data_IF_802760934787
#
_entry.id   IF_802760934787
#
_cell.length_a   1.000
_cell.length_b   1.000
_cell.length_c   1.000
_cell.angle_alpha   90.00
_cell.angle_beta   90.00
_cell.angle_gamma   90.00
#
_symmetry.space_group_name_H-M   'P 1'
#
loop_
_entity.id
_entity.type
_entity.pdbx_description
1 polymer ?
#
# COMPACT_ATOMS: atom_id res chain seq x y z
N UNK A 1 4.13 14.73 -0.72
CA UNK A 1 4.57 13.04 -0.71
C UNK A 1 3.31 12.32 0.19
N UNK A 2 2.67 12.74 1.13
CA UNK A 2 2.15 11.95 2.35
C UNK A 2 0.60 11.97 1.97
N UNK A 3 0.65 13.00 0.73
CA UNK A 3 -1.01 12.69 -0.04
C UNK A 3 -1.06 11.91 -1.22
N UNK A 4 0.14 11.44 -1.62
CA UNK A 4 0.37 10.78 -3.01
C UNK A 4 0.83 9.15 -2.58
N UNK A 5 1.11 9.14 -0.92
CA UNK A 5 1.49 7.74 -0.71
C UNK A 5 -0.18 7.62 0.08
N UNK A 6 -1.15 8.55 0.88
CA UNK A 6 -2.59 8.15 0.74
C UNK A 6 -3.49 7.46 -0.45
N UNK A 7 -3.15 8.22 -1.35
CA UNK A 7 -3.46 8.47 -2.85
C UNK A 7 -3.12 6.78 -3.45
N UNK A 8 -1.97 6.08 -3.19
CA UNK A 8 -1.40 5.06 -3.71
C UNK A 8 -1.79 3.93 -3.05
N UNK A 9 -2.69 3.96 -1.86
CA UNK A 9 -3.04 3.19 -0.62
C UNK A 9 -4.53 3.14 -0.94
N UNK A 10 -4.88 3.93 -0.88
CA UNK A 10 -6.51 3.76 -1.53
C UNK A 10 -6.55 3.23 -3.22
N UNK A 11 -6.10 3.36 -3.73
CA UNK A 11 -5.73 2.80 -5.23
C UNK A 11 -5.68 1.28 -4.93
N UNK A 12 -4.88 1.19 -4.19
CA UNK A 12 -4.47 -0.50 -3.52
C UNK A 12 -5.81 -1.25 -2.89
N UNK A 13 -6.30 -0.13 -2.08
CA UNK A 13 -8.06 -1.10 -1.69
C UNK A 13 -9.04 -1.16 -2.93
N UNK A 14 -9.03 -0.08 -3.63
CA UNK A 14 -9.86 -0.65 -4.57
C UNK A 14 -9.47 -1.72 -5.42
N UNK A 15 -8.47 -2.09 -5.87
CA UNK A 15 -7.52 -3.12 -6.35
C UNK A 15 -7.97 -4.27 -6.13
N UNK A 16 -7.38 -4.31 -4.26
CA UNK A 16 -7.80 -5.56 -3.61
C UNK A 16 -9.22 -6.08 -4.07
N UNK A 17 -10.37 -4.78 -3.72
CA UNK A 17 -11.73 -5.21 -4.19
C UNK A 17 -11.98 -5.54 -5.41
N UNK A 18 -11.41 -5.04 -6.20
CA UNK A 18 -11.45 -5.37 -7.51
C UNK A 18 -11.36 -6.73 -7.78
N UNK A 19 -10.27 -7.18 -7.30
CA UNK A 19 -9.32 -8.58 -7.31
C UNK A 19 -10.41 -9.86 -6.64
N UNK A 20 -10.84 -9.75 -5.39
CA UNK A 20 -12.10 -9.90 -4.93
C UNK A 20 -13.17 -10.47 -5.59
N UNK A 21 -13.75 -9.33 -5.91
CA UNK A 21 -14.95 -9.45 -6.89
C UNK A 21 -14.62 -10.26 -8.30
N UNK A 22 -13.71 -10.23 -8.80
CA UNK A 22 -13.36 -10.88 -10.31
C UNK A 22 -13.44 -12.41 -9.68
N UNK A 23 -13.67 -13.02 -8.76
CA UNK A 23 -13.86 -14.88 -8.88
C UNK A 23 -15.71 -14.24 -8.98
N UNK A 24 -16.44 -14.47 -8.13
CA UNK A 24 -17.66 -14.17 -8.04
C UNK A 24 -18.47 -13.75 -9.45
N UNK A 25 -17.88 -12.99 -10.04
CA UNK A 25 -17.86 -12.18 -11.27
C UNK A 25 -17.20 -13.04 -12.43
N UNK A 26 -16.59 -14.07 -11.85
CA UNK A 26 -15.87 -15.19 -13.19
C UNK A 26 -15.04 -14.32 -14.13
N UNK A 27 -14.80 -13.04 -13.94
CA UNK A 27 -13.85 -11.95 -15.21
C UNK A 27 -12.80 -11.81 -14.88
N UNK A 28 -11.43 -12.71 -15.85
CA UNK A 28 -10.38 -12.60 -15.34
C UNK A 28 -10.14 -10.66 -16.24
N UNK A 29 -10.87 -10.40 -16.72
CA UNK A 29 -10.74 -8.97 -17.41
C UNK A 29 -10.77 -7.76 -15.98
N UNK A 30 -11.62 -8.14 -14.85
CA UNK A 30 -11.95 -7.44 -13.28
C UNK A 30 -10.33 -7.91 -13.00
N UNK A 31 -9.94 -9.08 -12.83
CA UNK A 31 -8.90 -9.54 -12.11
C UNK A 31 -7.64 -8.71 -13.08
N UNK A 32 -7.46 -8.96 -13.90
CA UNK A 32 -6.55 -7.91 -14.48
C UNK A 32 -6.23 -6.57 -14.25
N UNK A 33 -7.73 -6.06 -14.59
CA UNK A 33 -7.44 -4.41 -13.84
C UNK A 33 -7.47 -4.23 -12.65
N UNK A 34 -7.53 -5.02 -11.65
CA UNK A 34 -6.95 -4.90 -10.29
C UNK A 34 -5.74 -5.42 -9.97
N UNK A 35 -4.92 -6.33 -11.17
CA UNK A 35 -3.32 -7.02 -10.43
C UNK A 35 -2.85 -5.57 -11.22
N UNK A 36 -3.39 -4.88 -12.26
CA UNK A 36 -2.60 -3.81 -12.78
C UNK A 36 -2.72 -2.54 -11.81
N UNK A 37 -4.05 -2.47 -11.26
CA UNK A 37 -4.17 -1.16 -10.15
C UNK A 37 -3.75 -1.88 -8.43
N UNK A 38 -3.19 -3.01 -8.40
CA UNK A 38 -1.92 -2.94 -7.20
C UNK A 38 -1.10 -2.59 -7.89
N UNK A 39 -0.05 -2.94 -8.79
CA UNK A 39 1.22 -2.19 -9.87
C UNK A 39 1.21 -0.92 -9.44
N UNK A 40 0.30 -0.31 -9.45
CA UNK A 40 -0.14 1.17 -10.45
C UNK A 40 -0.14 1.67 -8.94
N UNK A 41 -1.04 1.74 -7.57
CA UNK A 41 -1.05 1.66 -6.48
C UNK A 41 0.25 1.68 -5.61
N UNK A 42 0.47 0.43 -5.90
CA UNK A 42 1.72 0.28 -4.71
C UNK A 42 3.43 0.99 -5.67
N UNK A 43 3.19 1.55 -6.79
CA UNK A 43 4.62 1.95 -7.59
C UNK A 43 4.26 4.26 -6.61
N UNK A 44 3.25 4.59 -6.51
CA UNK A 44 2.95 5.44 -6.29
C UNK A 44 2.80 6.02 -4.53
N UNK A 45 3.03 4.68 -4.09
CA UNK A 45 2.95 4.70 -2.35
C UNK A 45 4.53 4.56 -2.28
N UNK A 46 5.56 3.55 -2.88
CA UNK A 46 6.80 3.19 -2.98
C UNK A 46 7.52 4.83 -3.16
N UNK A 47 6.84 5.58 -4.31
CA UNK A 47 8.04 6.46 -4.47
C UNK A 47 7.64 7.71 -3.67
N UNK A 48 6.26 7.66 -3.04
CA UNK A 48 5.79 8.99 -2.31
C UNK A 48 6.76 8.31 -1.02
N UNK A 49 6.55 7.86 -0.71
CA UNK A 49 7.20 6.99 0.94
C UNK A 49 8.75 7.52 1.09
N UNK A 50 9.54 6.81 -0.10
CA UNK A 50 10.90 7.02 -0.73
C UNK A 50 11.42 8.82 -0.38
N UNK A 51 9.94 9.59 -1.09
CA UNK A 51 10.41 10.97 -1.10
C UNK A 51 10.31 11.50 0.33
N UNK A 52 9.25 11.16 1.19
CA UNK A 52 8.84 11.49 1.96
C UNK A 52 10.38 11.35 3.36
N UNK A 53 10.86 9.89 3.28
CA UNK A 53 11.34 9.66 4.26
C UNK A 53 12.96 10.27 3.49
N UNK A 54 13.52 10.82 2.58
CA UNK A 54 14.22 11.72 1.72
C UNK A 54 14.04 13.28 2.19
N UNK A 55 12.78 13.39 2.71
CA UNK A 55 12.63 15.14 2.88
C UNK A 55 12.60 15.30 4.28
N UNK A 56 12.79 14.26 5.30
CA UNK A 56 12.71 14.13 6.90
C UNK A 56 14.04 14.50 7.41
N UNK A 57 15.35 13.97 6.56
CA UNK A 57 16.64 14.59 7.00
C UNK A 57 17.07 15.95 6.04
N UNK A 58 17.53 16.67 7.16
CA UNK A 58 18.24 17.99 7.69
C UNK A 58 19.70 18.08 7.28
N UNK A 59 19.79 17.14 7.75
CA UNK A 59 21.69 17.19 8.14
C UNK A 59 22.67 16.11 7.24
N UNK A 60 22.16 15.62 6.37
CA UNK A 60 23.40 15.16 5.02
C UNK A 60 23.53 13.32 4.95
N UNK A 61 22.41 13.29 5.82
CA UNK A 61 22.15 11.62 5.95
C UNK A 61 20.87 10.58 5.34
N UNK A 62 21.04 11.78 3.32
CA UNK A 62 19.93 10.97 2.94
C UNK A 62 20.29 9.53 2.31
N UNK A 63 21.37 9.32 2.45
CA UNK A 63 21.51 7.74 2.07
C UNK A 63 21.33 7.16 3.11
N UNK A 64 21.68 6.94 4.37
CA UNK A 64 21.78 6.26 5.98
C UNK A 64 19.57 6.54 5.54
N UNK A 65 18.85 7.61 5.47
CA UNK A 65 17.65 7.68 5.38
C UNK A 65 17.06 6.35 4.09
N UNK A 66 17.78 6.31 3.04
CA UNK A 66 17.14 5.76 1.70
C UNK A 66 17.63 4.08 2.25
N UNK A 67 18.23 3.74 2.88
CA UNK A 67 19.21 2.33 3.73
C UNK A 67 18.37 2.20 4.86
N UNK A 68 17.65 2.80 5.29
CA UNK A 68 16.55 2.28 6.26
C UNK A 68 15.08 2.39 5.46
N UNK A 69 15.10 3.42 4.69
CA UNK A 69 13.96 2.77 3.88
C UNK A 69 13.62 1.34 2.79
N UNK A 70 15.27 1.49 2.52
CA UNK A 70 15.25 0.00 1.83
C UNK A 70 15.00 -1.15 2.48
N UNK A 71 15.92 -1.28 3.86
CA UNK A 71 15.58 -2.24 4.75
C UNK A 71 14.10 -2.15 5.23
N UNK A 72 13.67 -1.82 5.67
CA UNK A 72 11.74 -1.54 6.21
C UNK A 72 11.49 -2.16 4.47
N UNK A 73 11.29 -1.91 3.65
CA UNK A 73 11.25 -2.94 2.14
C UNK A 73 11.35 -3.92 2.51
N UNK A 74 12.31 -3.94 1.91
CA UNK A 74 13.13 -5.60 2.03
C UNK A 74 12.28 -6.92 2.74
N UNK A 75 12.43 -6.49 4.90
CA UNK A 75 11.65 -6.85 5.60
C UNK A 75 10.41 -7.58 5.15
N UNK A 76 9.96 -6.36 5.11
CA UNK A 76 8.24 -6.03 4.93
C UNK A 76 8.00 -7.40 3.71
N UNK A 77 7.93 -6.67 2.71
CA UNK A 77 8.10 -7.49 1.06
C UNK A 77 8.59 -9.03 1.48
N UNK A 78 9.50 -9.47 2.55
CA UNK A 78 10.03 -10.95 2.62
C UNK A 78 8.86 -11.61 3.63
N UNK A 79 8.51 -10.45 4.70
CA UNK A 79 7.68 -11.24 5.91
C UNK A 79 6.05 -11.25 5.00
N UNK A 80 5.74 -10.32 4.00
CA UNK A 80 4.33 -10.57 3.18
C UNK A 80 4.25 -11.80 2.29
N UNK A 81 5.55 -11.89 1.23
CA UNK A 81 5.60 -13.45 0.66
C UNK A 81 5.25 -14.49 1.44
N UNK A 82 6.43 -14.63 2.50
CA UNK A 82 6.53 -15.90 3.77
C UNK A 82 4.60 -15.99 4.16
N UNK A 83 4.26 -14.77 4.74
CA UNK A 83 2.92 -15.15 5.14
C UNK A 83 1.92 -15.48 4.39
N UNK A 84 1.84 -14.45 3.37
CA UNK A 84 0.81 -14.88 2.61
C UNK A 84 0.81 -16.31 1.93
N UNK A 85 1.99 -16.75 1.63
CA UNK A 85 2.14 -17.76 0.78
C UNK A 85 1.85 -19.02 2.16
N UNK A 86 2.56 -19.13 3.31
CA UNK A 86 2.06 -20.08 4.24
C UNK A 86 0.52 -19.69 4.94
N UNK A 87 0.21 -19.12 4.91
CA UNK A 87 -1.55 -18.80 4.99
C UNK A 87 -2.48 -19.11 4.23
N UNK A 88 -2.06 -18.87 2.94
CA UNK A 88 -2.97 -19.82 1.33
C UNK A 88 -2.49 -21.25 1.58
N UNK A 89 -1.44 -21.96 1.86
CA UNK A 89 -1.24 -23.06 1.98
C UNK A 89 -2.04 -23.69 2.67
N UNK A 90 -1.85 -23.49 3.80
CA UNK A 90 -2.56 -23.88 4.90
C UNK A 90 -4.30 -23.83 4.79
N UNK A 91 -4.59 -22.55 4.14
CA UNK A 91 -5.87 -22.66 4.13
C UNK A 91 -6.52 -23.30 2.96
N UNK A 92 -5.46 -23.21 1.80
CA UNK A 92 -5.98 -24.27 0.51
C UNK A 92 -6.25 -25.77 0.74
N UNK A 93 -5.05 -26.11 2.12
CA UNK A 93 -4.84 -27.77 2.50
C UNK A 93 -6.16 -27.80 3.17
N UNK A 94 -6.18 -26.96 3.84
CA UNK A 94 -7.68 -27.31 4.99
C UNK A 94 -8.58 -27.54 4.36
N UNK A 95 -9.04 -26.64 3.19
CA UNK A 95 -10.31 -26.63 1.90
C UNK A 95 -10.45 -27.90 1.70
N UNK A 96 -9.17 -28.62 0.98
CA UNK A 96 -9.04 -29.89 0.31
C UNK A 96 -9.57 -31.12 1.06
N UNK A 97 -9.09 -31.07 2.56
CA UNK A 97 -9.58 -31.72 3.57
C UNK A 97 -11.04 -31.58 4.07
N UNK A 98 -11.55 -30.66 3.79
CA UNK A 98 -13.22 -30.31 4.08
C UNK A 98 -13.46 -29.84 5.32
N UNK A 99 -12.08 -30.01 6.09
CA UNK A 99 -12.52 -29.36 7.52
C UNK A 99 -12.89 -27.89 7.84
N UNK A 100 -13.09 -27.20 6.61
CA UNK A 100 -13.62 -25.55 6.74
C UNK A 100 -15.49 -25.53 6.65
N UNK A 101 -15.99 -26.66 6.44
CA UNK A 101 -17.23 -27.03 6.07
C UNK A 101 -17.24 -26.87 4.48
N UNK A 102 -18.78 -27.74 4.27
CA UNK A 102 -19.00 -27.74 2.69
C UNK A 102 -19.09 -26.35 1.75
N UNK A 103 -19.51 -25.51 2.20
CA UNK A 103 -19.51 -23.87 1.43
C UNK A 103 -18.09 -23.43 1.47
N UNK A 104 -16.88 -23.76 1.76
CA UNK A 104 -15.40 -23.26 1.50
C UNK A 104 -14.73 -24.24 1.47
N UNK A 105 -15.25 -25.90 0.55
CA UNK A 105 -14.23 -26.56 -0.37
C UNK A 105 -14.42 -26.28 -1.44
N UNK A 106 -14.08 -25.34 -1.75
CA UNK A 106 -13.39 -24.43 -3.24
C UNK A 106 -11.80 -24.15 -3.52
N UNK A 107 -11.34 -24.02 -4.67
CA UNK A 107 -9.89 -23.76 -4.56
C UNK A 107 -9.75 -22.65 -4.42
N UNK A 108 -10.49 -21.39 -4.42
CA UNK A 108 -10.01 -20.13 -4.42
C UNK A 108 -9.91 -19.82 -2.80
N UNK A 109 -10.56 -20.68 -1.63
CA UNK A 109 -10.51 -20.06 -0.07
C UNK A 109 -9.30 -19.16 -0.10
N UNK A 110 -7.85 -20.18 -0.37
CA UNK A 110 -6.51 -20.10 0.36
C UNK A 110 -6.13 -18.33 -0.14
N UNK A 111 -6.72 -17.84 -1.85
CA UNK A 111 -6.52 -16.65 -2.04
C UNK A 111 -7.02 -15.57 -1.66
N UNK A 112 -8.74 -16.10 -1.86
CA UNK A 112 -9.57 -15.13 -0.82
C UNK A 112 -9.35 -14.88 0.24
N UNK A 113 -9.10 -15.47 1.30
CA UNK A 113 -8.54 -15.05 2.90
C UNK A 113 -7.37 -14.45 2.60
N UNK A 114 -6.36 -14.34 1.80
CA UNK A 114 -4.84 -13.61 1.83
C UNK A 114 -5.16 -12.57 1.02
N UNK A 115 -6.51 -12.18 -0.10
CA UNK A 115 -6.55 -11.06 -0.46
C UNK A 115 -7.55 -9.74 0.52
N UNK A 116 -8.32 -10.70 1.36
CA UNK A 116 -9.36 -9.97 2.90
C UNK A 116 -8.01 -9.55 3.50
N UNK A 117 -7.06 -10.26 3.77
CA UNK A 117 -5.99 -9.63 4.69
C UNK A 117 -5.22 -8.39 4.52
N UNK A 118 -5.22 -8.48 3.23
CA UNK A 118 -4.52 -7.73 2.26
C UNK A 118 -5.00 -6.09 2.58
N UNK A 119 -6.31 -6.24 1.75
CA UNK A 119 -7.66 -5.46 2.36
C UNK A 119 -7.35 -4.89 3.40
N UNK A 120 -7.71 -5.48 4.65
CA UNK A 120 -7.44 -5.29 6.21
C UNK A 120 -6.06 -3.73 6.31
N UNK A 121 -4.68 -4.87 5.65
CA UNK A 121 -3.59 -4.44 5.92
C UNK A 121 -3.35 -2.80 5.07
N UNK A 122 -4.19 -2.71 4.18
CA UNK A 122 -4.39 -1.38 3.12
C UNK A 122 -4.96 -0.73 4.00
N UNK A 123 -5.74 -0.91 4.63
CA UNK A 123 -6.81 0.27 5.44
C UNK A 123 -6.13 0.31 6.62
N UNK A 124 -5.44 -0.51 7.29
CA UNK A 124 -4.55 -0.22 8.39
C UNK A 124 -2.84 0.80 8.10
N UNK A 125 -2.96 0.40 6.99
CA UNK A 125 -1.66 2.03 6.16
C UNK A 125 -2.25 3.07 5.96
N UNK A 126 -3.62 3.07 5.72
CA UNK A 126 -4.38 4.47 5.27
C UNK A 126 -4.44 5.16 6.76
N UNK A 127 -4.50 4.35 8.15
CA UNK A 127 -4.95 4.82 9.40
C UNK A 127 -3.60 5.10 9.94
N UNK A 128 -2.33 5.05 9.23
CA UNK A 128 -1.43 5.24 9.99
C UNK A 128 -0.86 6.05 9.28
N UNK A 129 -1.10 6.78 8.12
CA UNK A 129 -0.76 7.49 7.39
C UNK A 129 -1.43 8.78 7.30
N UNK A 130 -3.34 8.46 7.69
CA UNK A 130 -4.16 9.67 7.80
C UNK A 130 -3.62 10.83 8.62
N UNK A 131 -2.88 10.93 10.00
CA UNK A 131 -2.12 12.04 10.57
C UNK A 131 -0.89 12.63 9.92
N UNK A 132 -0.13 11.65 8.99
CA UNK A 132 0.79 13.08 8.35
C UNK A 132 0.64 13.36 6.98
N UNK A 133 -0.89 13.77 6.47
CA UNK A 133 -1.47 14.17 5.35
C UNK A 133 -2.12 15.03 6.24
N UNK A 134 -2.74 14.97 7.65
CA UNK A 134 -3.44 16.05 8.14
C UNK A 134 -2.34 17.30 8.93
N UNK A 135 -1.49 16.84 9.25
CA UNK A 135 0.11 17.67 9.39
C UNK A 135 0.62 18.12 8.45
N UNK A 136 0.64 17.54 7.19
CA UNK A 136 1.31 18.37 5.71
C UNK A 136 0.18 19.94 5.29
N UNK A 137 -1.55 19.12 5.90
CA UNK A 137 -1.87 20.38 5.95
C UNK A 137 -2.10 21.51 6.52
N UNK A 138 -1.39 21.63 7.29
CA UNK A 138 -1.57 22.93 8.08
C UNK A 138 0.43 23.42 7.97
N UNK A 139 0.94 23.09 7.72
CA UNK A 139 2.20 23.41 7.45
C UNK A 139 2.42 24.14 6.00
N UNK A 140 1.37 24.37 5.04
CA UNK A 140 1.28 25.21 4.23
C UNK A 140 1.82 26.77 3.60
N UNK A 141 3.01 26.34 3.02
CA UNK A 141 3.19 28.03 3.10
C UNK A 141 2.72 28.96 3.06
N UNK A 142 2.86 29.97 4.01
CA UNK A 142 2.47 31.53 3.72
C UNK A 142 3.54 31.81 2.67
N UNK A 143 2.23 32.33 1.57
CA UNK A 143 3.03 33.12 0.82
C UNK A 143 3.41 34.12 1.18
N UNK A 144 4.91 34.28 1.44
CA UNK A 144 5.79 35.17 1.48
C UNK A 144 5.76 35.95 0.28
N UNK A 145 5.15 36.45 -0.24
CA UNK A 145 4.93 37.79 -1.25
C UNK A 145 6.26 37.88 -1.86
N UNK A 146 6.94 37.81 -2.52
CA UNK A 146 8.34 38.18 -3.36
C UNK A 146 8.35 39.49 -2.97
N UNK A 147 9.29 39.54 -2.13
CA UNK A 147 9.48 40.67 -1.75
C UNK A 147 9.94 41.58 -3.17
N UNK A 148 9.29 42.66 -4.00
CA UNK A 148 9.97 43.39 -5.24
C UNK A 148 10.49 45.03 -4.32
N UNK A 149 10.42 45.01 -2.92
CA UNK A 149 11.15 46.01 -2.23
C UNK A 149 12.21 46.02 -2.24
N UNK A 150 13.06 45.18 -2.40
CA UNK A 150 14.68 45.22 -2.12
C UNK A 150 15.24 46.31 -3.17
N UNK A 151 14.73 46.57 -4.47
CA UNK A 151 15.45 47.93 -5.00
C UNK A 151 15.76 48.78 -4.40
N UNK A 152 17.08 49.32 -4.16
CA UNK A 152 17.36 50.72 -4.06
C UNK A 152 17.60 51.52 -5.05
N UNK A 153 16.61 52.86 -4.48
CA UNK A 153 16.58 53.95 -5.00
C UNK A 153 18.05 54.76 -4.63
#
# INVERSE_FOLDING_TARGET
PHRLAAAGALVGALAFSLVIFAEPLGSANVFRAGTFLIGFGGGLFSVATLTAAMGLDSQGFTGLALGAWGAVQATAAGLAVFAGGALRDVFSALAVHGQLGEVLNFAGVGYSLVYHLELILLFATLVAVGPLVRLSRIKAPSSQKFGLAEFPG
#
